data_IF_411804034705
#
_entry.id   IF_411804034705
#
_cell.length_a   1.000
_cell.length_b   1.000
_cell.length_c   1.000
_cell.angle_alpha   90.00
_cell.angle_beta   90.00
_cell.angle_gamma   90.00
#
_symmetry.space_group_name_H-M   'P 1'
#
loop_
_entity.id
_entity.type
_entity.pdbx_description
1 polymer ?
#
# COMPACT_ATOMS: atom_id res chain seq x y z
N UNK A 1 6.25 12.98 5.44
CA UNK A 1 5.76 11.85 5.66
C UNK A 1 4.70 12.18 6.64
N UNK A 2 3.66 11.35 6.35
CA UNK A 2 2.03 11.77 7.17
C UNK A 2 2.37 10.49 8.75
N UNK A 3 1.55 10.79 9.56
CA UNK A 3 1.80 9.84 10.58
C UNK A 3 1.09 8.50 10.63
N UNK A 4 2.05 7.21 10.65
CA UNK A 4 1.96 6.23 10.45
C UNK A 4 2.19 5.52 9.03
N UNK A 5 3.42 6.78 8.45
CA UNK A 5 3.86 6.47 6.77
C UNK A 5 5.16 5.81 7.43
N UNK A 6 5.53 4.47 6.63
CA UNK A 6 6.06 3.81 6.83
C UNK A 6 7.49 4.34 6.41
N UNK A 7 8.86 4.66 7.48
CA UNK A 7 10.05 4.80 7.72
C UNK A 7 10.81 4.37 6.42
N UNK A 8 12.17 5.38 5.98
CA UNK A 8 12.47 4.89 4.71
C UNK A 8 14.42 3.65 5.22
N UNK A 9 14.28 3.72 5.99
CA UNK A 9 15.08 2.35 6.57
C UNK A 9 14.34 1.13 6.88
N UNK A 10 12.95 0.88 7.34
CA UNK A 10 12.00 -0.26 7.28
C UNK A 10 12.07 -0.33 5.85
N UNK A 11 11.52 0.27 5.04
CA UNK A 11 11.21 0.21 3.32
C UNK A 11 12.37 -0.42 2.58
N UNK A 12 13.88 -0.02 3.06
CA UNK A 12 14.73 -0.94 2.56
C UNK A 12 14.69 -2.47 3.03
N UNK A 13 14.15 -3.07 4.02
CA UNK A 13 14.24 -4.28 4.22
C UNK A 13 12.63 -5.01 3.59
N UNK A 14 11.69 -4.24 3.84
CA UNK A 14 10.59 -5.10 2.78
C UNK A 14 10.56 -4.84 1.54
N UNK A 15 10.68 -3.86 0.54
CA UNK A 15 10.61 -3.67 -0.46
C UNK A 15 11.10 -5.05 -1.12
N UNK A 16 12.70 -5.40 -1.35
CA UNK A 16 12.53 -6.90 -2.08
C UNK A 16 12.04 -7.86 -1.78
N UNK A 17 10.92 -7.93 -0.37
CA UNK A 17 10.33 -9.52 -0.20
C UNK A 17 8.99 -9.17 -1.03
N UNK A 18 8.56 -7.92 -1.54
CA UNK A 18 7.53 -7.48 -2.40
C UNK A 18 7.39 -8.04 -3.80
N UNK A 19 6.26 -8.69 -4.03
CA UNK A 19 6.14 -9.00 -5.76
C UNK A 19 6.34 -8.04 -6.40
N UNK A 20 6.89 -8.53 -7.44
CA UNK A 20 7.36 -7.74 -8.46
C UNK A 20 6.50 -6.37 -9.22
N UNK A 21 6.64 -5.00 -8.51
CA UNK A 21 5.60 -4.38 -9.48
C UNK A 21 5.46 -4.51 -10.96
N UNK A 22 4.05 -4.76 -11.12
CA UNK A 22 3.39 -5.61 -12.53
C UNK A 22 3.58 -3.77 -12.91
N UNK A 23 4.16 -3.90 -13.89
CA UNK A 23 3.52 -2.64 -15.18
C UNK A 23 2.46 -2.78 -15.33
N UNK A 24 1.61 -1.88 -15.96
CA UNK A 24 0.04 -1.99 -16.11
C UNK A 24 0.52 -2.73 -18.24
N UNK A 25 0.36 -3.87 -17.73
CA UNK A 25 0.66 -5.14 -19.24
C UNK A 25 -0.18 -4.91 -20.45
N UNK A 26 -1.17 -3.97 -20.27
CA UNK A 26 -2.00 -3.90 -20.91
C UNK A 26 -2.62 -2.42 -21.23
N UNK A 27 -1.66 -1.30 -21.13
CA UNK A 27 -1.92 0.10 -21.12
C UNK A 27 -3.14 1.02 -20.84
N UNK A 28 -3.44 0.34 -19.16
CA UNK A 28 -4.49 0.44 -18.64
C UNK A 28 -3.96 1.60 -17.02
N UNK A 29 -4.39 1.91 -16.09
CA UNK A 29 -4.06 2.96 -15.24
C UNK A 29 -2.84 2.33 -14.42
N UNK A 30 -1.81 3.04 -14.69
CA UNK A 30 -0.62 2.63 -13.44
C UNK A 30 -1.04 2.21 -11.95
N UNK A 31 -0.62 0.95 -11.94
CA UNK A 31 -0.58 0.77 -10.03
C UNK A 31 -0.07 1.73 -9.15
N UNK A 32 -0.33 2.31 -8.22
CA UNK A 32 0.20 3.03 -7.25
C UNK A 32 1.98 2.08 -6.85
N UNK A 33 2.40 2.78 -6.69
CA UNK A 33 3.83 2.34 -5.97
C UNK A 33 3.99 1.51 -4.90
N UNK A 34 4.40 0.85 -4.60
CA UNK A 34 4.24 -0.41 -3.82
C UNK A 34 4.43 0.50 -2.30
N UNK A 35 5.15 0.99 -1.80
CA UNK A 35 5.52 1.81 -0.73
C UNK A 35 4.46 2.74 -0.83
N UNK A 36 3.65 3.17 -1.62
CA UNK A 36 2.53 3.99 -1.52
C UNK A 36 1.39 3.59 -1.00
N UNK A 37 1.05 2.17 -1.02
CA UNK A 37 -0.28 0.81 -0.68
C UNK A 37 0.51 1.12 0.78
N UNK A 38 1.78 0.65 0.69
CA UNK A 38 2.16 0.20 2.86
C UNK A 38 1.97 1.12 3.33
N UNK A 39 2.22 2.54 2.73
CA UNK A 39 1.60 3.96 4.05
C UNK A 39 0.20 3.63 4.37
N UNK A 40 -0.34 3.30 3.56
CA UNK A 40 -2.11 3.13 3.38
C UNK A 40 -2.81 2.00 4.34
N UNK A 41 -1.74 1.01 4.02
CA UNK A 41 -1.87 -0.36 4.48
C UNK A 41 -1.47 -0.02 6.39
N UNK A 42 -0.28 0.24 6.66
CA UNK A 42 0.13 1.03 8.00
C UNK A 42 -0.81 1.99 8.52
N UNK A 43 -1.17 2.68 7.79
CA UNK A 43 -2.13 4.17 8.57
C UNK A 43 -3.27 3.48 9.29
N UNK A 44 -3.92 2.16 8.43
CA UNK A 44 -5.14 1.62 9.04
C UNK A 44 -4.70 0.64 9.97
N UNK A 45 -3.60 -0.41 10.07
CA UNK A 45 -2.75 -0.93 11.05
C UNK A 45 -2.71 -0.42 12.10
N UNK A 46 -2.03 0.98 12.03
CA UNK A 46 -1.77 1.32 12.96
C UNK A 46 -2.88 2.58 13.93
N UNK A 47 -4.17 3.20 13.29
CA UNK A 47 -4.34 3.76 13.53
C UNK A 47 -6.42 2.98 14.41
N UNK A 48 -6.15 1.67 13.72
CA UNK A 48 -7.42 0.89 14.09
C UNK A 48 -8.59 1.33 13.15
N UNK A 49 -8.65 2.64 12.30
CA UNK A 49 -9.52 3.09 11.70
C UNK A 49 -10.42 1.68 10.36
N UNK A 50 -11.61 2.10 10.20
CA UNK A 50 -12.01 1.17 9.00
C UNK A 50 -11.70 1.52 7.65
N UNK A 51 -11.46 0.80 6.62
CA UNK A 51 -10.55 0.87 5.64
C UNK A 51 -11.30 2.11 4.76
N UNK A 52 -12.63 2.46 4.97
CA UNK A 52 -13.53 3.17 4.37
C UNK A 52 -13.01 4.61 4.73
N UNK A 53 -12.34 4.85 6.12
CA UNK A 53 -12.10 6.13 6.85
C UNK A 53 -10.37 6.22 5.66
N UNK A 54 -9.73 5.20 5.17
CA UNK A 54 -8.22 5.41 5.01
C UNK A 54 -8.51 7.00 3.82
N UNK A 55 -7.46 7.70 4.59
CA UNK A 55 -6.92 9.38 3.65
C UNK A 55 -6.77 9.42 2.20
N UNK A 56 -7.52 10.28 1.61
CA UNK A 56 -7.41 10.15 0.21
C UNK A 56 -6.17 10.20 -0.54
N UNK A 57 -5.01 11.06 0.26
CA UNK A 57 -3.72 10.59 0.36
C UNK A 57 -3.16 9.78 -0.33
N UNK A 58 -3.56 8.68 0.24
CA UNK A 58 -3.03 6.91 -0.10
C UNK A 58 -3.72 6.42 -1.12
N UNK A 59 -5.00 7.26 -1.79
CA UNK A 59 -5.69 6.41 -2.79
C UNK A 59 -7.00 5.91 -2.56
N UNK A 60 -7.43 5.07 -3.60
CA UNK A 60 -8.71 4.53 -3.05
C UNK A 60 -9.01 3.56 -2.22
N UNK A 61 -9.50 3.45 -1.12
CA UNK A 61 -8.73 2.44 0.20
C UNK A 61 -9.68 0.56 -0.87
N UNK A 62 -10.45 0.81 -1.41
CA UNK A 62 -10.62 -0.29 -2.50
C UNK A 62 -9.56 -1.11 -2.94
N UNK A 63 -8.44 0.04 -3.66
CA UNK A 63 -7.32 -0.64 -3.88
C UNK A 63 -6.05 -1.32 -3.14
N UNK A 64 -5.92 -0.26 -2.09
CA UNK A 64 -5.02 -0.75 -1.19
C UNK A 64 -5.68 -1.86 -0.36
N UNK A 65 -6.89 -1.92 0.13
CA UNK A 65 -7.23 -3.59 0.46
C UNK A 65 -7.47 -4.62 -0.06
N UNK A 66 -7.68 -4.62 -1.76
CA UNK A 66 -7.02 -5.42 -2.78
C UNK A 66 -6.05 -6.18 -2.75
N UNK A 67 -5.12 -4.96 -2.39
CA UNK A 67 -3.44 -5.00 -2.33
C UNK A 67 -2.99 -5.85 -1.33
N UNK A 68 -3.33 -5.12 -0.04
CA UNK A 68 -3.38 -6.11 1.51
C UNK A 68 -4.23 -7.70 1.32
N UNK A 69 -5.19 -7.44 1.12
CA UNK A 69 -6.08 -8.96 1.24
C UNK A 69 -5.26 -10.40 0.10
N UNK A 70 -4.37 -9.93 -0.96
CA UNK A 70 -3.48 -10.44 -1.77
C UNK A 70 -2.43 -10.70 -1.59
N UNK A 71 -1.72 -9.72 -1.01
CA UNK A 71 -0.71 -10.27 -0.07
C UNK A 71 -0.48 -10.94 0.99
N UNK A 72 -1.61 -10.59 1.68
CA UNK A 72 -1.94 -11.59 3.01
C UNK A 72 -2.17 -13.40 3.10
N UNK A 73 -2.50 -13.55 1.65
CA UNK A 73 -2.85 -14.94 1.17
C UNK A 73 -1.64 -15.63 -0.19
N UNK A 74 -0.83 -15.35 -0.18
CA UNK A 74 0.65 -15.37 -0.39
C UNK A 74 1.74 -15.91 -0.04
#
# INVERSE_FOLDING_TARGET
MARYDFPDDAWVLISPMLPPERGSSRGGRPYFAHRHVMNGIFWVLCSGAPWRDLPERYGQWKTIYNRFNRWSKA
#
